data_IF_794805385502
#
_entry.id   IF_794805385502
#
_cell.length_a   1.000
_cell.length_b   1.000
_cell.length_c   1.000
_cell.angle_alpha   90.00
_cell.angle_beta   90.00
_cell.angle_gamma   90.00
#
_symmetry.space_group_name_H-M   'P 1'
#
loop_
_entity.id
_entity.type
_entity.pdbx_description
1 polymer ?
#
# COMPACT_ATOMS: atom_id res chain seq x y z
N UNK A 1 6.23 -7.01 -59.93
CA UNK A 1 6.79 -7.59 -58.39
C UNK A 1 8.05 -7.15 -57.96
N UNK A 2 7.97 -6.02 -57.31
CA UNK A 2 8.83 -6.34 -56.12
C UNK A 2 9.26 -5.17 -55.37
N UNK A 3 8.43 -3.99 -55.10
CA UNK A 3 8.89 -2.54 -55.11
C UNK A 3 7.81 -2.26 -54.07
N UNK A 4 6.26 -2.14 -53.82
CA UNK A 4 5.15 -1.75 -53.71
C UNK A 4 5.00 -2.79 -51.96
N UNK A 5 5.57 -3.44 -51.92
CA UNK A 5 5.28 -4.12 -50.74
C UNK A 5 6.35 -3.93 -49.56
N UNK A 6 7.65 -3.76 -49.98
CA UNK A 6 8.07 -2.96 -48.99
C UNK A 6 8.02 -1.72 -48.27
N UNK A 7 7.56 -0.77 -49.10
CA UNK A 7 7.04 0.64 -48.75
C UNK A 7 5.55 0.29 -47.87
N UNK A 8 4.83 -0.48 -47.83
CA UNK A 8 3.98 -0.92 -46.80
C UNK A 8 4.61 -1.18 -45.08
N UNK A 9 5.51 -1.98 -45.42
CA UNK A 9 6.05 -2.60 -43.93
C UNK A 9 6.62 -1.43 -43.01
N UNK A 10 6.75 -0.64 -43.76
CA UNK A 10 7.52 0.41 -43.05
C UNK A 10 6.09 1.54 -42.54
N UNK A 11 5.09 1.41 -42.79
CA UNK A 11 4.18 2.52 -41.97
C UNK A 11 3.19 1.82 -40.97
N UNK A 12 4.09 0.72 -40.34
CA UNK A 12 3.51 -0.17 -39.04
C UNK A 12 4.64 -0.08 -38.05
N UNK A 13 5.34 1.93 -38.00
CA UNK A 13 5.95 1.92 -36.81
C UNK A 13 5.45 3.17 -36.36
N UNK A 14 4.06 3.48 -36.02
CA UNK A 14 3.96 4.42 -35.51
C UNK A 14 4.64 4.35 -34.03
N UNK A 15 5.38 5.64 -33.27
CA UNK A 15 6.26 5.45 -32.44
C UNK A 15 5.08 5.25 -31.02
N UNK A 16 5.99 4.43 -30.26
CA UNK A 16 5.28 4.60 -28.40
C UNK A 16 5.91 6.04 -27.89
N UNK A 17 4.67 6.88 -27.59
CA UNK A 17 4.63 8.33 -27.18
C UNK A 17 5.83 7.90 -25.84
N UNK A 18 7.31 9.33 -26.44
CA UNK A 18 7.79 9.52 -25.07
C UNK A 18 7.48 9.62 -24.16
N UNK A 19 6.45 9.61 -23.34
CA UNK A 19 6.25 10.10 -22.03
C UNK A 19 6.17 8.98 -21.50
N UNK A 20 6.19 7.46 -21.99
CA UNK A 20 6.46 6.04 -21.01
C UNK A 20 8.00 6.08 -20.89
N UNK A 21 8.70 6.73 -21.38
CA UNK A 21 10.06 5.81 -21.30
C UNK A 21 10.80 7.47 -20.41
N UNK A 22 10.16 8.56 -19.86
CA UNK A 22 10.24 9.47 -18.96
C UNK A 22 9.76 9.12 -17.53
N UNK A 23 8.62 8.11 -17.55
CA UNK A 23 8.41 7.36 -16.42
C UNK A 23 9.66 6.37 -16.04
N UNK A 24 9.67 5.50 -17.04
CA UNK A 24 11.07 4.76 -16.79
C UNK A 24 12.17 5.21 -16.01
N UNK A 25 12.51 6.07 -16.48
CA UNK A 25 13.65 7.17 -16.24
C UNK A 25 13.96 7.07 -14.62
N UNK A 26 12.92 7.61 -14.40
CA UNK A 26 12.30 7.88 -13.04
C UNK A 26 11.82 7.08 -11.87
N UNK A 27 11.46 6.25 -12.08
CA UNK A 27 11.04 4.88 -11.48
C UNK A 27 12.74 4.42 -11.65
N UNK A 28 13.41 3.97 -12.30
CA UNK A 28 14.87 3.49 -12.31
C UNK A 28 16.20 4.50 -11.28
N UNK A 29 15.78 5.59 -11.76
CA UNK A 29 16.62 6.49 -10.89
C UNK A 29 16.19 6.34 -9.56
N UNK A 30 14.70 6.17 -8.96
CA UNK A 30 14.25 5.98 -7.40
C UNK A 30 14.66 4.48 -6.85
N UNK A 31 14.47 3.71 -7.78
CA UNK A 31 15.09 2.20 -7.61
C UNK A 31 16.81 2.19 -6.99
N UNK A 32 17.19 2.93 -7.73
CA UNK A 32 18.81 3.23 -7.75
C UNK A 32 19.06 3.74 -5.60
N UNK A 33 18.64 4.65 -5.24
CA UNK A 33 18.29 5.18 -4.02
C UNK A 33 17.88 4.35 -3.49
N UNK A 34 17.01 3.52 -3.46
CA UNK A 34 16.44 2.16 -2.09
C UNK A 34 17.78 1.13 -2.40
N UNK A 35 18.34 0.44 -3.68
CA UNK A 35 19.58 -0.18 -3.82
C UNK A 35 20.68 0.06 -2.86
N UNK A 36 20.92 1.50 -1.96
CA UNK A 36 22.00 1.82 -1.17
C UNK A 36 21.79 1.59 -0.15
N UNK A 37 20.42 0.89 0.59
CA UNK A 37 20.03 1.35 1.85
C UNK A 37 19.92 -0.51 1.89
N UNK A 38 19.64 -1.64 0.96
CA UNK A 38 19.27 -2.72 1.45
C UNK A 38 19.86 -4.04 1.45
N UNK A 39 19.84 -4.67 3.01
CA UNK A 39 20.62 -5.53 2.74
C UNK A 39 20.41 -6.68 1.70
N UNK A 40 21.86 -7.70 1.36
CA UNK A 40 21.54 -8.57 0.21
C UNK A 40 20.36 -9.59 0.64
N UNK A 41 19.90 -10.21 1.28
CA UNK A 41 18.51 -10.84 1.50
C UNK A 41 17.48 -10.01 0.93
N UNK A 42 16.98 -9.24 0.83
CA UNK A 42 15.89 -8.61 0.67
C UNK A 42 16.40 -8.18 -0.54
N UNK A 43 17.06 -7.89 -1.51
CA UNK A 43 17.77 -7.66 -2.74
C UNK A 43 17.44 -8.57 -3.71
N UNK A 44 17.76 -9.91 -2.83
CA UNK A 44 17.17 -11.12 -3.59
C UNK A 44 15.85 -11.73 -3.78
N UNK A 45 15.01 -11.53 -2.25
CA UNK A 45 13.65 -11.28 -2.61
C UNK A 45 13.19 -10.52 -3.53
N UNK A 46 13.09 -9.26 -3.76
CA UNK A 46 12.98 -8.29 -4.93
C UNK A 46 13.33 -8.70 -6.07
N UNK A 47 14.36 -9.42 -7.01
CA UNK A 47 14.79 -10.10 -7.82
C UNK A 47 14.00 -10.92 -7.81
N UNK A 48 13.21 -11.93 -7.10
CA UNK A 48 12.46 -13.22 -7.37
C UNK A 48 11.08 -12.75 -7.44
N UNK A 49 10.51 -11.46 -6.76
CA UNK A 49 9.12 -11.42 -6.46
C UNK A 49 9.31 -10.38 -8.14
N UNK A 50 10.16 -9.65 -8.33
CA UNK A 50 9.97 -8.92 -9.56
C UNK A 50 10.00 -10.01 -11.13
N UNK A 51 10.34 -10.76 -10.91
CA UNK A 51 10.71 -11.63 -12.02
C UNK A 51 9.29 -12.93 -12.06
N UNK A 52 8.31 -13.19 -10.79
CA UNK A 52 7.29 -13.61 -10.76
C UNK A 52 6.24 -12.06 -10.78
N UNK A 53 6.34 -11.84 -11.00
CA UNK A 53 5.50 -10.07 -11.09
C UNK A 53 5.73 -10.14 -12.71
N UNK A 54 6.83 -10.13 -13.53
CA UNK A 54 6.83 -10.15 -14.98
C UNK A 54 6.16 -11.61 -15.65
N UNK A 55 6.51 -12.60 -14.84
CA UNK A 55 5.90 -13.86 -15.28
C UNK A 55 4.42 -13.57 -15.52
N UNK A 56 3.81 -13.38 -14.35
CA UNK A 56 1.85 -13.06 -14.25
C UNK A 56 2.17 -11.87 -14.88
N UNK A 57 1.98 -11.07 -15.29
CA UNK A 57 2.03 -10.22 -16.57
C UNK A 57 1.58 -10.68 -18.24
N UNK A 58 2.51 -11.46 -17.97
CA UNK A 58 2.42 -12.33 -19.43
C UNK A 58 1.00 -12.59 -19.69
N UNK A 59 0.53 -13.68 -18.56
CA UNK A 59 -1.15 -13.64 -18.66
C UNK A 59 -1.96 -12.78 -18.34
N UNK A 60 -2.83 -12.38 -18.75
CA UNK A 60 -3.40 -11.40 -17.93
C UNK A 60 -5.00 -11.56 -17.76
N UNK A 61 -5.18 -12.98 -17.89
CA UNK A 61 -6.53 -13.67 -17.43
C UNK A 61 -6.30 -14.61 -16.05
N UNK A 62 -5.00 -15.17 -15.97
CA UNK A 62 -4.68 -15.52 -14.16
C UNK A 62 -3.88 -14.55 -13.50
N UNK A 63 -3.46 -13.24 -13.78
CA UNK A 63 -3.03 -12.62 -12.98
C UNK A 63 -4.23 -11.43 -12.90
N UNK A 64 -5.58 -11.33 -13.67
CA UNK A 64 -6.30 -10.44 -13.17
C UNK A 64 -7.18 -11.50 -12.02
N UNK A 65 -7.48 -12.83 -11.88
CA UNK A 65 -7.84 -13.27 -10.87
C UNK A 65 -6.99 -13.61 -9.65
N UNK A 66 -6.17 -13.92 -9.70
CA UNK A 66 -4.55 -13.65 -8.78
C UNK A 66 -4.76 -11.84 -7.62
N UNK A 67 -4.85 -11.15 -8.91
CA UNK A 67 -5.10 -9.54 -8.11
C UNK A 67 -6.42 -9.01 -7.65
N UNK A 68 -7.63 -9.94 -8.25
CA UNK A 68 -8.47 -9.78 -7.73
C UNK A 68 -8.61 -10.33 -6.03
N UNK A 69 -8.72 -11.70 -5.98
CA UNK A 69 -8.02 -12.24 -5.10
C UNK A 69 -7.67 -11.78 -3.57
N UNK A 70 -6.14 -10.86 -4.19
CA UNK A 70 -5.39 -10.07 -3.23
C UNK A 70 -6.49 -9.00 -2.88
N UNK A 71 -6.49 -8.07 -3.65
CA UNK A 71 -7.72 -6.95 -3.67
C UNK A 71 -8.67 -7.38 -2.64
N UNK A 72 -9.53 -8.15 -2.86
CA UNK A 72 -10.86 -8.74 -2.30
C UNK A 72 -10.30 -8.78 -0.52
N UNK A 73 -9.00 -9.61 -0.40
CA UNK A 73 -8.38 -9.96 1.04
C UNK A 73 -7.87 -8.48 2.04
N UNK A 74 -7.36 -7.89 0.52
CA UNK A 74 -7.41 -6.08 1.42
C UNK A 74 -8.70 -5.69 1.57
N UNK A 75 -8.92 -5.38 0.39
CA UNK A 75 -10.83 -4.67 1.01
C UNK A 75 -11.62 -5.18 2.48
N UNK A 76 -11.58 -6.50 2.42
CA UNK A 76 -12.40 -6.84 3.37
C UNK A 76 -11.15 -6.79 5.32
N UNK A 77 -9.53 -6.35 5.25
CA UNK A 77 -9.13 -5.67 5.95
C UNK A 77 -9.46 -4.34 6.00
N UNK A 78 -9.49 -3.96 5.41
CA UNK A 78 -9.64 -2.44 5.18
C UNK A 78 -11.32 -2.03 5.88
N UNK A 79 -12.37 -2.36 5.28
CA UNK A 79 -13.50 -2.83 5.71
C UNK A 79 -13.83 -3.22 7.29
N UNK A 80 -12.98 -3.64 7.65
CA UNK A 80 -13.06 -4.28 9.52
C UNK A 80 -12.13 -2.93 9.89
N UNK A 81 -10.99 -2.22 9.33
CA UNK A 81 -10.43 -1.07 10.20
C UNK A 81 -11.52 0.20 9.80
N UNK A 82 -12.11 0.25 8.85
CA UNK A 82 -12.78 1.54 8.71
C UNK A 82 -14.32 1.10 9.46
N UNK A 83 -14.78 -0.30 9.41
CA UNK A 83 -15.65 -0.13 10.33
C UNK A 83 -15.29 0.26 12.21
N UNK A 84 -14.12 -0.22 12.50
CA UNK A 84 -13.90 0.21 14.10
C UNK A 84 -13.53 1.36 13.94
N UNK A 85 -13.56 2.41 13.38
CA UNK A 85 -13.17 3.63 12.95
C UNK A 85 -14.63 4.57 13.35
N UNK A 86 -15.30 3.44 12.78
CA UNK A 86 -16.93 4.59 12.44
C UNK A 86 -17.43 4.19 13.80
N UNK A 87 -17.39 2.67 14.22
CA UNK A 87 -17.92 2.30 15.52
C UNK A 87 -17.71 3.14 16.58
N UNK A 88 -15.94 3.21 17.23
CA UNK A 88 -15.41 4.09 17.68
C UNK A 88 -16.06 5.71 17.43
N UNK A 89 -16.52 6.00 16.30
CA UNK A 89 -16.63 7.77 16.85
C UNK A 89 -15.71 8.43 16.78
N UNK A 90 -14.67 7.52 16.96
CA UNK A 90 -13.18 8.55 17.14
C UNK A 90 -11.69 8.38 15.52
N UNK A 91 -11.66 9.59 15.30
CA UNK A 91 -10.27 8.98 14.40
C UNK A 91 -9.11 7.97 15.28
N UNK A 92 -9.00 7.88 16.14
CA UNK A 92 -7.95 6.66 16.75
C UNK A 92 -8.80 5.81 17.37
N UNK A 93 -8.94 4.96 16.86
CA UNK A 93 -10.03 3.88 17.89
C UNK A 93 -9.01 2.93 18.66
N UNK A 94 -7.72 2.76 18.13
CA UNK A 94 -6.39 2.33 19.13
C UNK A 94 -5.48 3.49 19.21
N UNK A 95 -4.97 3.33 20.64
CA UNK A 95 -3.79 3.98 21.29
C UNK A 95 -2.91 3.17 22.07
N UNK A 96 -1.78 3.33 22.06
CA UNK A 96 -0.48 2.67 23.15
C UNK A 96 -0.59 3.80 24.10
N UNK A 97 -0.12 2.99 25.09
CA UNK A 97 0.46 3.99 25.96
C UNK A 97 1.82 4.48 26.33
N UNK A 98 3.11 5.31 25.62
CA UNK A 98 3.51 5.46 25.46
C UNK A 98 4.79 5.81 26.49
N UNK A 99 3.31 6.24 27.60
CA UNK A 99 4.32 6.93 28.96
C UNK A 99 3.25 6.80 29.91
N UNK A 100 4.15 5.94 30.78
CA UNK A 100 3.15 5.86 32.23
C UNK A 100 2.65 6.69 33.26
N UNK A 101 2.44 7.73 32.70
CA UNK A 101 1.67 8.86 33.25
C UNK A 101 0.27 8.85 33.92
N UNK A 102 -0.23 7.76 33.89
CA UNK A 102 -1.86 7.44 34.63
C UNK A 102 -1.86 6.18 35.53
N UNK A 103 -0.34 5.65 35.90
CA UNK A 103 -0.33 4.66 36.82
C UNK A 103 -0.70 4.97 38.16
N UNK A 104 -1.60 4.25 38.75
CA UNK A 104 -1.97 2.90 38.92
C UNK A 104 -2.77 1.97 38.02
N UNK A 105 -3.49 3.00 36.93
CA UNK A 105 -4.45 2.05 36.41
C UNK A 105 -3.95 1.54 34.91
N UNK A 106 -3.02 2.31 34.65
CA UNK A 106 -2.49 2.14 33.00
C UNK A 106 -1.16 1.89 33.10
N UNK A 107 -0.68 0.79 32.17
CA UNK A 107 1.20 0.63 32.17
C UNK A 107 1.49 0.88 31.19
N UNK A 108 2.77 1.03 31.40
CA UNK A 108 3.31 1.48 29.60
C UNK A 108 3.47 -0.27 28.37
N UNK A 109 2.69 0.21 27.77
CA UNK A 109 2.23 -0.62 26.94
C UNK A 109 0.74 -1.06 25.93
N UNK A 110 0.37 -0.91 27.43
CA UNK A 110 -1.32 -0.69 27.12
C UNK A 110 -1.88 -0.82 26.10
N UNK A 111 -2.86 -1.19 25.38
CA UNK A 111 -3.68 -0.98 24.24
C UNK A 111 -4.52 -0.50 24.59
N UNK A 112 -5.46 0.76 24.55
CA UNK A 112 -6.64 1.41 24.82
C UNK A 112 -7.61 2.07 23.59
N UNK A 113 -8.82 1.03 23.57
CA UNK A 113 -9.91 0.86 22.29
C UNK A 113 -10.45 2.38 22.98
N UNK A 114 -10.64 3.06 22.35
CA UNK A 114 -11.36 4.82 22.63
C UNK A 114 -12.76 4.80 21.40
N UNK A 115 -13.81 4.69 22.31
CA UNK A 115 -15.06 4.69 21.98
C UNK A 115 -15.64 6.15 22.46
N UNK A 116 -15.95 7.32 21.59
CA UNK A 116 -16.52 8.03 21.89
C UNK A 116 -18.11 7.69 22.20
N UNK A 117 -18.78 8.07 23.22
CA UNK A 117 -19.64 8.07 23.87
C UNK A 117 -20.69 9.18 24.02
N UNK A 118 -20.42 10.43 23.31
CA UNK A 118 -20.84 11.65 23.12
C UNK A 118 -20.54 12.64 24.27
N UNK A 119 -21.54 13.45 24.07
CA UNK A 119 -21.03 15.11 24.98
C UNK A 119 -21.54 14.65 26.72
N UNK A 120 -22.07 13.60 26.66
CA UNK A 120 -22.11 13.35 28.76
C UNK A 120 -20.99 12.98 29.12
N UNK A 121 -20.14 13.62 29.62
CA UNK A 121 -18.87 13.39 30.56
C UNK A 121 -19.58 13.08 32.13
N UNK A 122 -19.01 11.66 32.40
CA UNK A 122 -19.27 11.58 33.83
C UNK A 122 -17.63 11.34 34.48
N UNK A 123 -18.21 11.32 36.14
CA UNK A 123 -16.76 11.30 36.89
C UNK A 123 -16.47 9.61 36.96
N UNK A 124 -14.87 9.46 36.42
CA UNK A 124 -14.60 8.14 36.06
C UNK A 124 -14.13 8.14 34.76
N UNK A 125 -14.57 8.88 33.74
CA UNK A 125 -14.33 8.92 32.24
C UNK A 125 -13.00 9.57 31.93
N UNK A 126 -12.08 8.49 30.68
CA UNK A 126 -10.67 8.88 30.51
C UNK A 126 -10.96 9.80 29.34
N UNK A 127 -10.60 11.00 29.16
CA UNK A 127 -10.49 12.24 28.05
C UNK A 127 -9.25 12.20 27.43
N UNK A 128 -9.33 11.85 25.88
CA UNK A 128 -8.13 12.09 25.42
C UNK A 128 -8.26 13.72 24.56
N UNK A 129 -7.36 14.43 24.83
CA UNK A 129 -7.48 16.04 23.62
C UNK A 129 -6.83 15.27 22.03
N UNK A 130 -7.40 16.50 21.68
CA UNK A 130 -6.32 16.04 20.13
C UNK A 130 -5.09 17.66 20.53
N UNK A 131 -4.04 17.78 20.29
CA UNK A 131 -3.02 18.96 19.62
C UNK A 131 -3.51 20.22 18.85
#
# INVERSE_FOLDING_TARGET
MSKRQKKVADALATPPSGEEVKEENKLTRFSRGVRAVMPACIQQLFQAVGDELRSVYRRPREALLSVVNLLCVLFTALMLWRVLVVYSNSPSPVVVVLSGSMEPALQRGDILFLVDRGPDLKAGDIIVFKA
#
